data_IF_509125377657
#
_entry.id   IF_509125377657
#
_cell.length_a   1.000
_cell.length_b   1.000
_cell.length_c   1.000
_cell.angle_alpha   90.00
_cell.angle_beta   90.00
_cell.angle_gamma   90.00
#
_symmetry.space_group_name_H-M   'P 1'
#
loop_
_entity.id
_entity.type
_entity.pdbx_description
1 polymer ?
#
# COMPACT_ATOMS: atom_id res chain seq x y z
N UNK A 1 -7.02 -4.19 -7.99
CA UNK A 1 -6.39 -3.60 -6.96
C UNK A 1 -4.89 -4.29 -7.50
N UNK A 2 -4.98 -5.88 -7.94
CA UNK A 2 -3.82 -6.39 -8.54
C UNK A 2 -2.66 -5.76 -9.48
N UNK A 3 -3.49 -5.00 -10.50
CA UNK A 3 -2.70 -4.28 -11.51
C UNK A 3 -1.82 -3.10 -11.23
N UNK A 4 -2.71 -2.45 -10.04
CA UNK A 4 -2.14 -1.18 -8.79
C UNK A 4 -0.66 -1.91 -9.11
N UNK A 5 -0.36 -3.19 -7.78
CA UNK A 5 0.45 -3.52 -6.75
C UNK A 5 1.72 -4.17 -8.15
N UNK A 6 1.35 -4.18 -9.21
CA UNK A 6 1.60 -4.77 -10.73
C UNK A 6 2.59 -3.69 -11.13
N UNK A 7 2.20 -3.15 -12.03
CA UNK A 7 2.38 -1.52 -11.98
C UNK A 7 3.58 -0.91 -11.12
N UNK A 8 3.02 -0.76 -9.79
CA UNK A 8 3.85 -0.14 -8.43
C UNK A 8 5.37 -0.72 -8.82
N UNK A 9 5.45 -2.42 -8.63
CA UNK A 9 6.31 -3.10 -8.50
C UNK A 9 7.57 -2.75 -10.07
N UNK A 10 6.58 -2.74 -11.01
CA UNK A 10 7.73 -2.86 -12.13
C UNK A 10 8.21 -1.50 -12.59
N UNK A 11 7.83 -0.19 -11.99
CA UNK A 11 8.04 1.10 -11.71
C UNK A 11 9.09 1.34 -10.87
N UNK A 12 9.24 0.67 -9.73
CA UNK A 12 10.42 0.36 -8.80
C UNK A 12 11.48 -0.15 -9.05
N UNK A 13 11.10 -1.28 -9.61
CA UNK A 13 11.99 -2.37 -10.59
C UNK A 13 12.70 -1.59 -11.60
N UNK A 14 12.17 -0.26 -12.07
CA UNK A 14 12.70 0.11 -13.55
C UNK A 14 13.29 0.83 -12.68
N UNK A 15 12.96 1.66 -11.91
CA UNK A 15 13.41 3.43 -11.35
C UNK A 15 13.97 3.16 -9.70
N UNK A 16 14.65 2.18 -9.11
CA UNK A 16 14.84 1.67 -8.07
C UNK A 16 15.24 2.85 -7.11
N UNK A 17 16.06 3.92 -7.70
CA UNK A 17 16.53 5.45 -6.77
C UNK A 17 15.13 6.42 -7.23
N UNK A 18 14.21 6.43 -7.98
CA UNK A 18 12.80 6.74 -7.90
C UNK A 18 12.09 6.52 -6.47
N UNK A 19 11.81 5.03 -6.67
CA UNK A 19 11.20 4.46 -5.38
C UNK A 19 11.68 4.70 -4.32
N UNK A 20 13.37 5.02 -3.97
CA UNK A 20 14.06 5.20 -2.65
C UNK A 20 13.54 6.41 -2.44
N UNK A 21 13.31 7.60 -2.91
CA UNK A 21 12.96 9.02 -2.92
C UNK A 21 11.52 9.14 -1.99
N UNK A 22 11.00 8.27 -2.80
CA UNK A 22 9.43 8.02 -1.69
C UNK A 22 9.30 6.81 -1.16
N UNK A 23 10.17 6.03 -1.04
CA UNK A 23 9.77 4.88 0.01
C UNK A 23 11.28 4.19 0.80
N UNK A 24 12.28 4.78 0.74
CA UNK A 24 13.88 4.82 1.10
C UNK A 24 13.61 5.21 2.31
N UNK A 25 15.15 5.00 2.96
CA UNK A 25 15.35 5.62 4.10
C UNK A 25 15.29 7.38 4.28
N UNK A 26 14.70 7.50 5.39
CA UNK A 26 14.61 9.02 5.71
C UNK A 26 15.89 9.60 5.90
N UNK A 27 16.43 11.11 5.12
CA UNK A 27 17.51 11.79 4.97
C UNK A 27 17.38 12.31 7.04
N UNK A 28 18.53 11.89 7.34
CA UNK A 28 18.59 12.40 8.83
C UNK A 28 18.11 13.81 8.74
N UNK A 29 17.49 14.68 9.68
CA UNK A 29 16.76 15.93 9.48
C UNK A 29 16.35 17.03 8.14
N UNK A 30 16.29 15.78 7.08
CA UNK A 30 15.71 16.70 5.81
C UNK A 30 13.78 16.02 6.27
N UNK A 31 13.19 17.41 6.26
CA UNK A 31 11.65 16.80 5.94
C UNK A 31 11.13 17.63 4.73
N UNK A 32 10.63 16.85 3.75
CA UNK A 32 10.41 17.48 2.46
C UNK A 32 9.16 18.37 2.83
N UNK A 33 9.20 19.58 2.28
CA UNK A 33 8.07 20.37 2.25
C UNK A 33 6.92 19.36 1.57
N UNK A 34 5.73 19.35 2.73
CA UNK A 34 4.54 18.85 2.66
C UNK A 34 3.82 19.47 1.06
N UNK A 35 3.66 20.55 0.79
CA UNK A 35 3.35 21.45 -0.37
C UNK A 35 3.65 20.58 -1.72
N UNK A 36 5.23 19.99 -1.54
CA UNK A 36 5.55 19.37 -3.03
C UNK A 36 5.63 17.52 -2.95
N UNK A 37 5.39 17.45 -1.84
CA UNK A 37 5.71 15.46 -1.81
C UNK A 37 4.35 14.76 -1.31
N UNK A 38 3.29 15.60 -1.00
CA UNK A 38 1.80 15.14 -0.44
C UNK A 38 1.10 14.61 -1.42
N UNK A 39 0.83 15.34 -2.90
CA UNK A 39 0.53 15.39 -3.71
C UNK A 39 0.92 13.90 -4.55
N UNK A 40 2.12 14.09 -5.14
CA UNK A 40 3.29 12.70 -5.79
C UNK A 40 3.09 11.98 -5.01
N UNK A 41 3.08 11.57 -3.34
CA UNK A 41 3.26 10.61 -2.44
C UNK A 41 2.19 9.97 -2.31
N UNK A 42 1.57 10.57 -2.23
CA UNK A 42 -0.06 10.01 -1.77
C UNK A 42 -1.14 9.27 -3.13
N UNK A 43 -0.02 9.68 -4.47
CA UNK A 43 -1.01 8.96 -5.31
C UNK A 43 -1.52 7.56 -5.96
N UNK A 44 -0.39 6.76 -5.10
CA UNK A 44 -0.15 5.42 -5.47
C UNK A 44 -1.48 4.88 -3.73
N UNK A 45 -1.58 5.77 -3.09
CA UNK A 45 -2.89 5.26 -1.69
C UNK A 45 -3.93 5.58 -1.99
N UNK A 46 -3.92 6.63 -2.69
CA UNK A 46 -5.49 7.31 -3.49
C UNK A 46 -5.69 6.37 -4.40
N UNK A 47 -4.85 5.76 -5.16
CA UNK A 47 -5.54 4.91 -6.34
C UNK A 47 -5.64 3.50 -5.61
N UNK A 48 -5.20 2.92 -4.32
CA UNK A 48 -5.34 1.99 -4.08
C UNK A 48 -6.33 1.89 -3.38
N UNK A 49 -7.09 3.11 -2.54
CA UNK A 49 -8.28 3.44 -1.81
C UNK A 49 -9.62 3.49 -2.67
N UNK A 50 -9.01 3.91 -3.85
CA UNK A 50 -9.95 4.19 -4.96
C UNK A 50 -10.66 2.60 -5.36
N UNK A 51 -9.32 1.46 -5.60
CA UNK A 51 -9.52 0.68 -6.16
C UNK A 51 -10.66 -0.31 -5.00
N UNK A 52 -10.33 0.16 -3.63
CA UNK A 52 -10.76 -0.59 -2.45
C UNK A 52 -12.28 -0.48 -2.59
N UNK A 53 -12.47 1.03 -2.80
CA UNK A 53 -14.25 1.43 -2.72
C UNK A 53 -14.82 0.76 -3.75
N UNK A 54 -14.55 0.50 -5.18
CA UNK A 54 -14.82 0.16 -6.16
C UNK A 54 -14.90 -1.74 -5.86
N UNK A 55 -13.96 -2.06 -5.42
CA UNK A 55 -14.50 -4.19 -4.76
C UNK A 55 -15.56 -3.91 -3.78
N UNK A 56 -15.57 -2.85 -2.68
CA UNK A 56 -16.57 -2.64 -2.19
C UNK A 56 -18.03 -2.54 -2.31
N UNK A 57 -18.23 -1.37 -3.08
CA UNK A 57 -19.65 -1.04 -4.38
C UNK A 57 -19.98 -2.25 -5.14
N UNK A 58 -18.91 -3.53 -5.53
CA UNK A 58 -19.41 -4.52 -6.02
C UNK A 58 -19.53 -5.66 -5.04
N UNK A 59 -19.69 -5.47 -3.82
CA UNK A 59 -19.55 -6.47 -3.05
C UNK A 59 -18.35 -6.94 -2.80
N UNK A 60 -17.32 -7.14 -3.35
CA UNK A 60 -16.61 -8.45 -3.02
C UNK A 60 -15.58 -8.16 -1.85
N UNK A 61 -15.49 -6.83 -1.12
CA UNK A 61 -14.67 -7.26 -0.10
C UNK A 61 -15.41 -7.40 1.28
N UNK A 62 -15.00 -7.84 2.12
CA UNK A 62 -15.05 -7.65 3.46
C UNK A 62 -15.22 -6.62 4.46
N UNK A 63 -16.48 -6.64 5.05
CA UNK A 63 -16.29 -5.10 6.05
C UNK A 63 -16.59 -6.05 7.57
N UNK A 64 -15.81 -4.86 8.56
CA UNK A 64 -16.60 -5.34 10.07
C UNK A 64 -15.25 -6.54 10.49
N UNK A 65 -14.99 -6.91 11.71
CA UNK A 65 -14.42 -8.06 11.92
C UNK A 65 -13.12 -7.49 12.81
N UNK A 66 -13.17 -6.21 12.94
CA UNK A 66 -11.85 -5.56 13.46
C UNK A 66 -12.58 -4.44 14.10
N UNK A 67 -12.30 -4.90 15.45
CA UNK A 67 -12.73 -3.62 16.23
C UNK A 67 -11.20 -2.90 16.19
N UNK A 68 -11.56 -1.42 16.42
CA UNK A 68 -10.63 -0.02 16.23
C UNK A 68 -11.17 0.62 17.53
N UNK A 69 -9.95 0.86 18.40
CA UNK A 69 -10.30 1.77 19.22
C UNK A 69 -9.58 2.57 19.51
N UNK A 70 -10.35 3.78 19.85
CA UNK A 70 -9.54 5.43 20.11
C UNK A 70 -8.32 5.48 20.68
N UNK A 71 -7.77 6.55 20.03
CA UNK A 71 -7.40 7.32 19.07
C UNK A 71 -7.63 7.11 17.38
N UNK A 72 -7.90 5.66 17.36
CA UNK A 72 -7.19 5.65 15.54
C UNK A 72 -8.35 5.48 15.00
N UNK A 73 -9.81 5.10 15.91
CA UNK A 73 -10.82 5.26 14.97
C UNK A 73 -11.13 7.24 14.13
N UNK A 74 -10.60 7.99 15.28
CA UNK A 74 -10.58 9.14 15.39
C UNK A 74 -10.23 9.47 13.72
N UNK A 75 -8.77 8.83 13.92
CA UNK A 75 -7.67 9.54 12.63
C UNK A 75 -7.77 8.72 11.47
N UNK A 76 -8.69 7.58 11.28
CA UNK A 76 -9.45 6.89 10.30
C UNK A 76 -10.52 7.82 10.03
N UNK A 77 -11.49 8.23 10.94
CA UNK A 77 -12.42 9.05 10.49
C UNK A 77 -12.12 10.25 9.64
N UNK A 78 -10.68 10.83 9.75
CA UNK A 78 -9.94 12.04 9.16
C UNK A 78 -9.21 11.80 7.77
N UNK A 79 -8.98 10.58 7.84
CA UNK A 79 -8.15 9.94 6.56
C UNK A 79 -9.68 9.61 5.43
N UNK A 80 -10.88 8.93 6.05
CA UNK A 80 -11.79 8.73 5.08
C UNK A 80 -12.15 9.95 4.48
N UNK A 81 -12.28 10.82 5.19
CA UNK A 81 -12.83 12.69 4.65
C UNK A 81 -11.52 12.85 3.89
N UNK A 82 -10.34 12.78 3.72
CA UNK A 82 -9.41 13.20 3.02
C UNK A 82 -9.22 12.66 1.30
N UNK A 83 -9.07 11.16 1.63
CA UNK A 83 -9.75 10.05 0.56
C UNK A 83 -10.59 9.94 -0.24
N UNK A 84 -11.78 9.96 0.40
CA UNK A 84 -13.36 9.86 0.43
C UNK A 84 -13.44 8.81 0.39
N UNK A 85 -13.19 8.23 0.72
CA UNK A 85 -13.32 6.69 1.32
C UNK A 85 -14.22 6.09 2.35
N UNK A 86 -15.26 5.19 1.83
CA UNK A 86 -16.57 4.94 2.11
C UNK A 86 -16.07 3.78 2.99
N UNK A 87 -15.49 3.14 3.16
CA UNK A 87 -15.28 1.66 3.69
C UNK A 87 -15.41 2.19 5.52
N UNK A 88 -15.49 0.91 6.31
CA UNK A 88 -15.73 1.33 7.53
C UNK A 88 -13.97 1.07 8.12
N UNK A 89 -14.06 1.31 9.77
CA UNK A 89 -12.39 1.47 10.30
C UNK A 89 -11.91 0.09 9.88
N UNK A 90 -12.76 -1.24 9.94
CA UNK A 90 -11.88 -2.49 9.55
C UNK A 90 -11.37 -2.66 8.22
N UNK A 91 -12.01 -2.12 7.16
CA UNK A 91 -11.39 -1.99 5.94
C UNK A 91 -10.43 -1.29 5.69
N UNK A 92 -10.27 -0.18 6.63
CA UNK A 92 -9.07 0.80 6.94
C UNK A 92 -8.16 0.21 7.00
N UNK A 93 -8.22 -0.42 8.41
CA UNK A 93 -7.06 -0.88 8.81
C UNK A 93 -6.50 -2.27 7.83
N UNK A 94 -7.40 -3.01 7.08
CA UNK A 94 -6.32 -3.95 5.92
C UNK A 94 -6.30 -3.02 4.88
N UNK A 95 -6.69 -2.16 4.37
CA UNK A 95 -6.50 -1.13 3.33
C UNK A 95 -4.82 -0.67 3.54
N UNK A 96 -4.83 -0.09 4.29
CA UNK A 96 -3.20 0.10 5.43
C UNK A 96 -2.56 -0.71 5.81
N UNK A 97 -2.81 -2.01 5.97
CA UNK A 97 -1.86 -3.43 6.11
C UNK A 97 -1.58 -3.92 4.59
N UNK A 98 -2.65 -3.99 3.48
CA UNK A 98 -2.41 -3.93 1.71
C UNK A 98 -1.18 -3.26 0.91
N UNK A 99 -1.40 -1.88 2.07
CA UNK A 99 -0.68 -1.16 1.66
C UNK A 99 1.01 -1.00 1.88
N UNK A 100 1.02 -1.13 3.11
CA UNK A 100 2.17 -1.74 4.04
C UNK A 100 3.00 -2.96 3.77
N UNK A 101 1.77 -3.88 3.14
CA UNK A 101 2.56 -5.20 2.97
C UNK A 101 3.08 -4.77 1.04
N UNK A 102 2.38 -3.91 0.59
CA UNK A 102 3.17 -3.75 -1.40
C UNK A 102 4.35 -3.09 -1.23
N UNK A 103 4.45 -1.99 -0.46
CA UNK A 103 5.67 -1.69 -0.34
C UNK A 103 6.36 -2.18 0.45
N UNK A 104 6.44 -2.73 1.51
CA UNK A 104 7.57 -3.58 1.87
C UNK A 104 8.32 -4.34 1.16
N UNK A 105 7.10 -5.16 0.03
CA UNK A 105 7.54 -6.37 -0.52
C UNK A 105 8.26 -5.55 -1.82
N UNK A 106 7.94 -4.37 -2.39
CA UNK A 106 8.72 -3.72 -3.58
C UNK A 106 9.62 -3.82 -3.22
N UNK A 107 9.70 -2.68 -2.37
CA UNK A 107 11.00 -2.28 -1.15
C UNK A 107 11.94 -3.44 -1.26
N UNK A 108 12.02 -4.91 -0.52
CA UNK A 108 12.96 -5.80 -0.80
C UNK A 108 13.94 -6.15 -1.73
N UNK A 109 12.66 -6.02 -2.73
CA UNK A 109 13.14 -6.86 -3.70
C UNK A 109 13.67 -5.80 -4.96
N UNK A 110 13.29 -4.25 -4.89
CA UNK A 110 13.69 -3.21 -5.35
C UNK A 110 15.31 -2.88 -4.77
N UNK A 111 15.61 -2.98 -3.92
CA UNK A 111 16.91 -2.79 -3.13
C UNK A 111 17.77 -3.78 -2.85
N UNK A 112 17.10 -5.19 -3.21
CA UNK A 112 18.14 -6.15 -3.41
C UNK A 112 18.23 -6.89 -1.70
N UNK A 113 17.43 -6.71 -0.71
CA UNK A 113 17.49 -6.97 0.05
C UNK A 113 16.77 -8.40 0.71
N UNK A 114 16.38 -9.33 -0.66
CA UNK A 114 16.44 -10.96 -0.29
C UNK A 114 17.80 -11.55 -0.18
N UNK A 115 18.20 -11.34 -1.22
CA UNK A 115 20.46 -11.31 -1.53
C UNK A 115 20.41 -11.94 -2.97
N UNK A 116 21.74 -12.27 -3.29
CA UNK A 116 21.62 -12.26 -4.89
C UNK A 116 21.33 -13.40 -5.41
N UNK A 117 21.18 -14.54 -4.82
CA UNK A 117 20.68 -15.95 -5.02
C UNK A 117 19.62 -16.24 -4.45
N UNK A 118 18.55 -15.76 -3.59
CA UNK A 118 18.15 -16.79 -2.88
C UNK A 118 16.68 -16.52 -3.34
N UNK A 119 16.10 -15.85 -4.17
CA UNK A 119 14.99 -16.03 -5.26
C UNK A 119 15.06 -15.96 -6.38
N UNK A 120 14.80 -17.40 -6.92
CA UNK A 120 15.06 -17.20 -8.22
C UNK A 120 14.45 -16.53 -9.49
N UNK A 121 12.90 -16.71 -9.03
CA UNK A 121 11.93 -15.70 -10.16
C UNK A 121 10.76 -14.80 -8.69
N UNK A 122 11.43 -13.54 -8.57
CA UNK A 122 10.62 -12.69 -7.64
C UNK A 122 9.90 -12.48 -8.18
N UNK A 123 9.36 -12.27 -9.25
CA UNK A 123 7.88 -12.40 -9.88
C UNK A 123 6.52 -13.27 -9.58
N UNK A 124 7.09 -14.35 -9.45
CA UNK A 124 6.25 -15.44 -8.30
C UNK A 124 6.16 -15.39 -7.08
N UNK A 125 7.33 -14.87 -6.50
CA UNK A 125 7.46 -14.45 -5.02
C UNK A 125 6.07 -13.55 -5.06
N UNK A 126 6.21 -12.43 -5.33
CA UNK A 126 5.67 -10.97 -5.68
C UNK A 126 4.15 -11.56 -5.60
N UNK A 127 4.05 -12.32 -7.09
CA UNK A 127 2.37 -12.79 -7.51
C UNK A 127 1.58 -13.41 -5.97
N UNK A 128 2.31 -13.94 -5.19
CA UNK A 128 1.97 -14.78 -4.38
C UNK A 128 2.03 -14.15 -2.88
N UNK A 129 2.54 -13.03 -2.67
CA UNK A 129 2.64 -12.08 -1.64
C UNK A 129 1.22 -11.22 -2.15
N UNK A 130 1.20 -10.88 -3.25
CA UNK A 130 -0.28 -10.09 -3.45
C UNK A 130 -1.55 -10.64 -3.61
N UNK A 131 -1.61 -12.36 -3.78
CA UNK A 131 -2.48 -12.85 -3.76
C UNK A 131 -2.99 -13.03 -1.96
N UNK A 132 -1.61 -13.35 -1.17
CA UNK A 132 -2.35 -13.05 0.50
C UNK A 132 -2.81 -12.21 0.85
N UNK A 133 -2.32 -10.39 0.36
CA UNK A 133 -2.64 -9.43 0.97
C UNK A 133 -4.35 -9.31 0.41
N UNK A 134 -3.98 -9.40 -0.80
CA UNK A 134 -5.57 -9.57 -1.68
C UNK A 134 -6.89 -10.51 -0.44
N UNK A 135 -6.51 -11.74 -0.11
CA UNK A 135 -7.42 -12.34 0.82
C UNK A 135 -7.19 -12.06 2.14
N UNK A 136 -6.65 -11.00 2.82
CA UNK A 136 -7.22 -9.94 3.54
C UNK A 136 -7.99 -9.53 3.29
N UNK A 137 -8.40 -8.72 2.34
CA UNK A 137 -9.21 -7.94 2.04
C UNK A 137 -10.86 -8.61 1.80
N UNK A 138 -10.89 -10.09 1.30
CA UNK A 138 -12.14 -10.55 0.93
C UNK A 138 -12.74 -11.85 1.58
N UNK A 139 -11.70 -12.03 2.90
CA UNK A 139 -12.28 -12.83 3.68
C UNK A 139 -12.30 -14.11 3.25
#
# INVERSE_FOLDING_TARGET
MRAIAHAARDWAIAAPSSWALLYGSPVPGYQAPAERTVGPGTRMVAALFSAVDAGLAAGELRTGGVEVPQPLSSDFASLRDEFSFTGDDALMVRSVTLWAGLVGAISLEAFGQYGHDTVTDPRILFDLQVGLLLDLMTG
#
